data_IF_595537438178
#
_entry.id   IF_595537438178
#
_cell.length_a   1.000
_cell.length_b   1.000
_cell.length_c   1.000
_cell.angle_alpha   90.00
_cell.angle_beta   90.00
_cell.angle_gamma   90.00
#
_symmetry.space_group_name_H-M   'P 1'
#
loop_
_entity.id
_entity.type
_entity.pdbx_description
1 polymer ?
#
# COMPACT_ATOMS: atom_id res chain seq x y z
N UNK A 1 9.20 18.75 0.04
CA UNK A 1 8.95 17.20 0.23
C UNK A 1 7.91 16.61 -0.92
N UNK A 2 6.91 17.25 -0.53
CA UNK A 2 5.56 17.30 -1.80
C UNK A 2 5.29 17.37 -3.45
N UNK A 3 6.38 18.54 -4.01
CA UNK A 3 7.00 19.03 -5.01
C UNK A 3 7.53 17.79 -5.98
N UNK A 4 8.52 17.06 -4.67
CA UNK A 4 9.27 16.06 -5.50
C UNK A 4 8.50 14.35 -5.37
N UNK A 5 7.53 14.19 -4.38
CA UNK A 5 6.63 12.95 -4.82
C UNK A 5 5.45 13.02 -5.89
N UNK A 6 4.71 14.64 -5.88
CA UNK A 6 3.46 14.93 -6.30
C UNK A 6 4.02 15.45 -7.91
N UNK A 7 5.21 15.76 -8.31
CA UNK A 7 5.78 16.28 -10.02
C UNK A 7 7.04 16.05 -9.70
N UNK A 8 8.34 15.44 -9.75
CA UNK A 8 9.93 15.46 -9.86
C UNK A 8 10.52 14.11 -9.62
N UNK A 9 9.75 12.99 -8.66
CA UNK A 9 10.37 12.10 -7.97
C UNK A 9 10.26 10.49 -8.60
N UNK A 10 10.17 10.59 -10.18
CA UNK A 10 10.51 9.68 -11.16
C UNK A 10 9.45 8.65 -10.75
N UNK A 11 10.28 7.77 -10.48
CA UNK A 11 9.55 6.28 -10.25
C UNK A 11 8.56 6.54 -8.52
N UNK A 12 8.65 7.30 -7.83
CA UNK A 12 7.71 7.80 -6.26
C UNK A 12 6.71 8.19 -6.95
N UNK A 13 6.76 9.35 -7.96
CA UNK A 13 5.92 10.16 -8.81
C UNK A 13 4.52 9.44 -9.31
N UNK A 14 5.19 8.54 -10.12
CA UNK A 14 4.64 7.51 -10.93
C UNK A 14 3.54 6.24 -10.14
N UNK A 15 4.30 6.01 -9.09
CA UNK A 15 3.47 5.17 -7.73
C UNK A 15 2.67 5.89 -7.20
N UNK A 16 2.83 7.00 -6.96
CA UNK A 16 1.49 8.05 -6.13
C UNK A 16 0.72 8.09 -6.99
N UNK A 17 0.77 8.77 -8.12
CA UNK A 17 -0.78 8.90 -8.96
C UNK A 17 -1.04 7.19 -9.93
N UNK A 18 -0.17 6.98 -10.22
CA UNK A 18 -0.55 5.77 -11.57
C UNK A 18 -1.13 4.30 -10.41
N UNK A 19 -0.35 4.09 -9.18
CA UNK A 19 -0.75 2.71 -8.68
C UNK A 19 -1.81 3.33 -7.13
N UNK A 20 -1.31 4.34 -6.80
CA UNK A 20 -1.96 4.85 -5.23
C UNK A 20 -2.79 5.51 -5.61
N UNK A 21 -3.14 6.09 -6.20
CA UNK A 21 -4.62 7.28 -6.69
C UNK A 21 -5.16 6.94 -7.81
N UNK A 22 -4.65 6.42 -8.77
CA UNK A 22 -5.91 5.78 -9.84
C UNK A 22 -5.90 4.22 -9.31
N UNK A 23 -5.24 3.19 -9.28
CA UNK A 23 -5.22 2.08 -9.41
C UNK A 23 -5.48 1.68 -7.96
N UNK A 24 -5.32 2.48 -7.40
CA UNK A 24 -5.99 2.01 -5.74
C UNK A 24 -6.88 2.88 -4.86
N UNK A 25 -7.49 3.54 -5.44
CA UNK A 25 -8.53 4.98 -5.62
C UNK A 25 -9.42 4.57 -5.98
N UNK A 26 -9.71 5.38 -7.30
CA UNK A 26 -10.76 5.70 -7.97
C UNK A 26 -11.07 4.10 -9.19
N UNK A 27 -9.75 3.57 -9.22
CA UNK A 27 -10.34 2.28 -10.05
C UNK A 27 -11.27 1.26 -9.24
N UNK A 28 -11.13 1.37 -7.97
CA UNK A 28 -12.17 0.06 -7.28
C UNK A 28 -13.47 1.35 -6.73
N UNK A 29 -13.28 2.45 -6.60
CA UNK A 29 -14.30 3.40 -6.43
C UNK A 29 -15.16 2.68 -7.92
N UNK A 30 -14.67 3.36 -8.79
CA UNK A 30 -15.65 2.69 -10.11
C UNK A 30 -16.25 2.13 -10.49
N UNK A 31 -15.10 0.58 -9.93
CA UNK A 31 -15.84 -0.65 -10.01
C UNK A 31 -16.73 -1.30 -9.28
N UNK A 32 -17.06 -0.41 -8.39
CA UNK A 32 -17.98 -0.93 -6.87
C UNK A 32 -18.71 -0.29 -7.04
N UNK A 33 -19.17 1.28 -7.14
CA UNK A 33 -20.27 2.48 -7.78
C UNK A 33 -20.92 1.88 -8.96
N UNK A 34 -20.20 1.65 -10.17
CA UNK A 34 -20.82 1.48 -11.50
C UNK A 34 -21.38 0.21 -11.97
N UNK A 35 -20.44 -0.73 -11.64
CA UNK A 35 -20.32 -2.14 -11.93
C UNK A 35 -20.62 -2.89 -10.70
N UNK A 36 -21.19 -2.99 -9.80
CA UNK A 36 -21.68 -3.79 -8.49
C UNK A 36 -21.66 -5.46 -8.92
N UNK A 37 -20.69 -5.87 -8.57
CA UNK A 37 -21.04 -7.19 -9.27
C UNK A 37 -19.46 -8.09 -7.86
N UNK A 38 -20.03 -9.55 -7.84
CA UNK A 38 -19.18 -10.17 -6.95
C UNK A 38 -17.61 -10.32 -7.68
N UNK A 39 -17.47 -9.88 -8.96
CA UNK A 39 -15.71 -10.05 -9.40
C UNK A 39 -15.15 -9.05 -9.16
N UNK A 40 -16.37 -7.87 -9.62
CA UNK A 40 -15.74 -6.36 -8.96
C UNK A 40 -15.58 -5.84 -7.34
N UNK A 41 -15.83 -6.45 -7.01
CA UNK A 41 -15.73 -6.52 -5.53
C UNK A 41 -14.42 -7.11 -5.06
N UNK A 42 -14.24 -8.27 -5.66
CA UNK A 42 -13.06 -9.03 -5.22
C UNK A 42 -12.30 -8.23 -6.18
N UNK A 43 -12.00 -7.83 -7.14
CA UNK A 43 -11.20 -6.99 -8.26
C UNK A 43 -10.66 -5.59 -7.22
N UNK A 44 -11.91 -4.99 -6.86
CA UNK A 44 -11.41 -3.51 -6.18
C UNK A 44 -10.93 -4.20 -4.69
N UNK A 45 -11.17 -4.95 -3.92
CA UNK A 45 -10.12 -5.36 -2.67
C UNK A 45 -8.71 -5.84 -3.19
N UNK A 46 -8.85 -6.03 -4.39
CA UNK A 46 -7.23 -6.51 -4.70
C UNK A 46 -6.74 -5.31 -5.02
N UNK A 47 -7.23 -4.68 -5.67
CA UNK A 47 -6.03 -2.76 -6.35
C UNK A 47 -6.15 -2.00 -4.94
N UNK A 48 -6.97 -1.95 -3.98
CA UNK A 48 -7.06 -1.65 -2.74
C UNK A 48 -5.97 -1.96 -2.32
N UNK A 49 -5.50 -3.04 -1.86
CA UNK A 49 -4.61 -3.59 -1.43
C UNK A 49 -3.08 -3.25 -1.81
N UNK A 50 -2.89 -3.25 -3.26
CA UNK A 50 -1.48 -3.09 -3.89
C UNK A 50 -1.72 -1.56 -3.92
N UNK A 51 -2.95 -0.34 -4.09
CA UNK A 51 -2.54 0.77 -3.62
C UNK A 51 -2.36 1.39 -2.51
N UNK A 52 -2.47 0.18 -1.72
CA UNK A 52 -2.07 0.31 0.21
C UNK A 52 -0.81 -0.04 0.30
N UNK A 53 0.07 -0.96 -0.33
CA UNK A 53 1.17 -0.98 -0.53
C UNK A 53 2.54 -0.20 -1.31
N UNK A 54 1.49 0.92 -2.28
CA UNK A 54 2.14 1.71 -3.25
C UNK A 54 2.24 2.96 -2.06
N UNK A 55 1.11 3.11 -1.25
CA UNK A 55 1.49 4.11 -0.09
C UNK A 55 2.79 4.47 0.88
N UNK A 56 2.49 2.80 1.12
CA UNK A 56 3.39 2.44 2.01
C UNK A 56 4.93 2.84 1.57
N UNK A 57 5.25 2.42 0.71
CA UNK A 57 6.17 2.77 -0.25
C UNK A 57 7.20 3.64 -0.37
N UNK A 58 5.74 4.79 -1.23
CA UNK A 58 6.08 6.18 -1.50
C UNK A 58 6.49 6.84 0.01
N UNK A 59 5.62 6.65 1.22
CA UNK A 59 5.70 7.09 2.09
C UNK A 59 7.09 6.75 2.71
N UNK A 60 7.32 5.52 2.64
CA UNK A 60 8.77 4.90 3.49
C UNK A 60 9.72 5.42 3.00
N UNK A 61 9.84 4.63 1.57
CA UNK A 61 11.15 4.48 0.41
C UNK A 61 11.36 6.14 -0.16
N UNK A 62 10.17 6.26 -0.21
CA UNK A 62 10.01 7.83 -0.72
C UNK A 62 10.67 9.20 0.06
N UNK A 63 10.11 9.02 1.49
CA UNK A 63 10.40 9.59 2.15
C UNK A 63 12.22 9.64 2.71
N UNK A 64 12.66 8.41 2.88
CA UNK A 64 14.38 8.31 3.09
C UNK A 64 14.89 8.58 1.34
N UNK A 65 14.69 8.46 0.15
CA UNK A 65 15.21 9.49 -1.15
C UNK A 65 15.01 10.72 -1.06
N UNK A 66 14.31 11.22 -0.43
CA UNK A 66 13.90 13.23 -0.59
C UNK A 66 15.47 13.59 -0.11
N UNK A 67 15.87 14.36 -0.49
CA UNK A 67 17.05 15.36 -0.86
C UNK A 67 16.86 16.00 0.23
N UNK A 68 17.44 15.67 1.47
CA UNK A 68 17.48 16.73 2.82
C UNK A 68 18.82 17.03 2.34
N UNK A 69 18.56 18.96 2.51
CA UNK A 69 19.88 19.29 2.81
C UNK A 69 20.00 20.08 4.03
N UNK A 70 20.87 18.85 4.98
CA UNK A 70 20.39 19.25 6.65
C UNK A 70 21.52 20.25 7.45
N UNK A 71 22.30 20.63 6.55
CA UNK A 71 23.11 21.88 7.34
C UNK A 71 23.13 22.58 6.49
N UNK A 72 22.03 23.37 6.45
CA UNK A 72 22.17 24.84 5.35
C UNK A 72 23.02 26.22 5.72
N UNK A 73 24.36 26.40 4.96
CA UNK A 73 24.91 27.49 5.27
C UNK A 73 26.42 27.16 5.61
N UNK A 74 26.67 25.38 6.02
CA UNK A 74 27.76 25.44 6.66
C UNK A 74 28.62 24.48 5.38
N UNK A 75 29.95 24.45 5.09
CA UNK A 75 30.36 23.69 4.10
C UNK A 75 30.72 22.36 5.11
N UNK A 76 30.37 21.39 5.09
CA UNK A 76 30.29 19.69 5.46
C UNK A 76 31.26 19.09 4.54
N UNK A 77 32.76 19.41 5.55
CA UNK A 77 34.06 18.32 4.46
C UNK A 77 33.95 17.06 4.05
N UNK A 78 33.20 16.30 4.59
CA UNK A 78 32.57 14.85 4.22
C UNK A 78 30.66 14.83 4.38
N UNK A 79 30.18 15.16 3.67
CA UNK A 79 28.64 15.81 3.44
C UNK A 79 28.10 14.08 3.60
N UNK A 80 27.29 13.26 4.82
CA UNK A 80 26.66 12.02 4.13
C UNK A 80 25.45 11.69 3.05
N UNK A 81 25.25 11.82 2.16
CA UNK A 81 24.75 12.13 1.19
C UNK A 81 23.38 12.98 0.85
N UNK A 82 24.07 14.83 1.15
CA UNK A 82 23.47 15.72 1.11
C UNK A 82 23.27 15.84 -0.08
N UNK A 83 21.69 16.01 -0.60
CA UNK A 83 21.00 16.83 -1.87
C UNK A 83 20.98 15.77 -2.55
N UNK A 84 21.40 14.27 -2.72
CA UNK A 84 21.29 13.62 -3.53
C UNK A 84 20.05 12.64 -3.49
N UNK A 85 19.14 12.30 -4.41
CA UNK A 85 18.61 11.14 -4.13
C UNK A 85 18.90 9.99 -4.02
N UNK A 86 18.80 9.34 -2.73
CA UNK A 86 19.34 7.69 -2.56
C UNK A 86 18.27 6.64 -3.54
N UNK A 87 19.20 6.40 -4.14
CA UNK A 87 18.71 5.07 -4.82
C UNK A 87 18.47 3.64 -4.01
N UNK A 88 16.48 3.32 -4.28
CA UNK A 88 16.58 2.07 -3.38
C UNK A 88 16.18 1.01 -4.31
N UNK A 89 16.90 -0.40 -4.28
CA UNK A 89 16.53 -1.73 -5.20
C UNK A 89 16.39 -2.50 -4.33
N UNK A 90 15.32 -3.37 -4.41
CA UNK A 90 14.99 -4.02 -3.69
C UNK A 90 15.75 -5.44 -3.38
N UNK A 91 16.14 -6.11 -2.39
CA UNK A 91 16.95 -7.76 -2.69
C UNK A 91 15.47 -8.43 -2.41
N UNK A 92 16.22 -9.63 -3.03
CA UNK A 92 15.17 -11.04 -2.58
C UNK A 92 14.91 -10.93 -1.17
N UNK A 93 15.84 -11.09 -0.46
CA UNK A 93 15.29 -11.13 1.10
C UNK A 93 13.85 -10.55 1.29
N UNK A 94 14.08 -9.13 0.96
CA UNK A 94 13.26 -7.60 1.45
C UNK A 94 12.10 -8.41 1.38
N UNK A 95 12.14 -8.56 -0.33
CA UNK A 95 11.29 -9.44 -0.97
C UNK A 95 10.11 -10.77 -0.21
N UNK A 96 11.11 -11.49 0.22
CA UNK A 96 10.48 -12.83 0.99
C UNK A 96 10.01 -12.64 2.36
N UNK A 97 11.04 -11.70 3.01
CA UNK A 97 10.51 -10.99 4.00
C UNK A 97 8.71 -10.24 4.31
N UNK A 98 8.39 -9.26 3.26
CA UNK A 98 7.09 -8.96 3.20
C UNK A 98 6.79 -9.43 2.58
N UNK A 99 6.58 -11.30 1.56
CA UNK A 99 5.64 -12.11 1.67
C UNK A 99 5.44 -12.97 2.72
N UNK A 100 6.27 -12.91 3.83
CA UNK A 100 6.45 -13.39 4.97
C UNK A 100 5.53 -12.71 5.88
N UNK A 101 5.50 -11.72 5.92
CA UNK A 101 4.54 -11.03 6.58
C UNK A 101 3.08 -10.73 5.93
N UNK A 102 2.74 -11.13 4.67
CA UNK A 102 1.60 -10.72 4.42
C UNK A 102 0.80 -12.63 4.61
N UNK A 103 2.02 -13.87 4.58
CA UNK A 103 1.14 -14.96 4.88
C UNK A 103 0.79 -14.93 6.06
N UNK A 104 2.00 -14.36 7.24
CA UNK A 104 1.39 -14.43 8.37
C UNK A 104 0.09 -13.42 8.93
N UNK A 105 0.02 -12.36 8.33
CA UNK A 105 -1.18 -11.82 8.17
C UNK A 105 -2.62 -12.35 8.40
N UNK A 106 -2.20 -13.43 7.09
CA UNK A 106 -3.45 -13.82 6.32
C UNK A 106 -3.69 -15.42 7.07
N UNK A 107 -2.63 -16.16 7.66
CA UNK A 107 -2.97 -17.27 8.78
C UNK A 107 -3.09 -16.56 9.74
N UNK A 108 -3.16 -15.70 10.44
CA UNK A 108 -3.79 -14.80 11.72
C UNK A 108 -4.98 -14.37 11.44
N UNK A 109 -5.86 -14.38 10.92
CA UNK A 109 -6.63 -13.68 9.99
C UNK A 109 -7.94 -14.85 10.21
N UNK A 110 -7.32 -15.88 9.11
CA UNK A 110 -7.73 -16.98 9.27
C UNK A 110 -8.38 -18.11 10.54
N UNK A 111 -7.19 -18.15 11.24
CA UNK A 111 -7.05 -18.38 12.63
C UNK A 111 -8.28 -17.88 13.34
N UNK A 112 -8.04 -16.54 13.77
CA UNK A 112 -8.76 -15.71 14.47
C UNK A 112 -10.10 -15.83 13.75
N UNK A 113 -10.53 -15.97 12.97
CA UNK A 113 -11.80 -16.08 12.02
C UNK A 113 -12.54 -17.82 12.46
N UNK A 114 -11.61 -18.52 12.39
CA UNK A 114 -12.05 -19.95 13.03
C UNK A 114 -12.27 -19.97 14.36
N UNK A 115 -11.49 -19.68 15.08
CA UNK A 115 -11.34 -19.70 16.63
C UNK A 115 -12.92 -18.76 17.05
N UNK A 116 -12.90 -17.77 16.80
CA UNK A 116 -13.91 -16.88 17.83
C UNK A 116 -15.46 -17.23 16.84
N UNK A 117 -15.30 -17.82 15.15
CA UNK A 117 -16.75 -18.13 14.62
C UNK A 117 -17.77 -17.01 14.39
N UNK A 118 -16.76 -16.13 13.75
CA UNK A 118 -17.14 -14.04 13.58
C UNK A 118 -17.95 -14.83 11.96
N UNK A 119 -17.34 -15.75 10.98
CA UNK A 119 -18.29 -16.16 10.11
C UNK A 119 -19.13 -16.80 10.47
N UNK A 120 -20.90 -16.64 9.23
CA UNK A 120 -21.67 -16.97 8.91
C UNK A 120 -22.23 -18.78 8.25
N UNK A 121 -23.05 -19.58 9.12
CA UNK A 121 -22.58 -20.87 8.90
C UNK A 121 -23.44 -20.79 7.01
N UNK A 122 -24.24 -20.26 6.83
CA UNK A 122 -24.81 -19.94 5.34
C UNK A 122 -24.77 -18.77 5.07
N UNK A 123 -24.46 -18.80 3.18
CA UNK A 123 -24.73 -17.13 3.09
C UNK A 123 -26.03 -16.64 2.50
N UNK A 124 -27.32 -17.55 3.22
CA UNK A 124 -28.48 -17.10 2.70
C UNK A 124 -28.97 -15.56 3.48
N UNK A 125 -29.71 -15.20 2.79
CA UNK A 125 -30.30 -13.78 3.57
C UNK A 125 -31.50 -13.57 4.51
N UNK A 126 -31.97 -15.09 4.86
CA UNK A 126 -32.66 -15.80 6.02
C UNK A 126 -31.90 -15.58 7.09
N UNK A 127 -30.54 -16.05 6.79
CA UNK A 127 -29.39 -16.09 7.99
C UNK A 127 -29.02 -15.03 8.90
N UNK A 128 -28.88 -13.92 8.31
CA UNK A 128 -29.02 -12.13 8.65
C UNK A 128 -30.25 -11.85 9.63
N UNK A 129 -31.24 -12.88 9.95
CA UNK A 129 -32.30 -12.40 10.61
C UNK A 129 -32.23 -13.22 12.74
N UNK A 130 -31.00 -13.86 12.65
CA UNK A 130 -31.09 -14.66 13.60
C UNK A 130 -30.09 -14.15 14.71
N UNK A 131 -30.06 -12.99 15.21
CA UNK A 131 -29.60 -12.59 15.72
C UNK A 131 -30.29 -11.07 16.67
N UNK A 132 -31.69 -11.89 17.64
CA UNK A 132 -32.16 -10.86 18.95
C UNK A 132 -33.63 -10.57 18.29
#
# INVERSE_FOLDING_TARGET
YEHFILVSGGIYTLLFWGVQVILGGLVPIALVFLNPSRSSTVLASILVVIGGFAQVYVIVIGGQAFPLNIFPGYEVIEGFHEGVVNPYTPSIWELMLGLGGVALALFAAGLGAKILRVLPTNLSDANLAAKG
#
